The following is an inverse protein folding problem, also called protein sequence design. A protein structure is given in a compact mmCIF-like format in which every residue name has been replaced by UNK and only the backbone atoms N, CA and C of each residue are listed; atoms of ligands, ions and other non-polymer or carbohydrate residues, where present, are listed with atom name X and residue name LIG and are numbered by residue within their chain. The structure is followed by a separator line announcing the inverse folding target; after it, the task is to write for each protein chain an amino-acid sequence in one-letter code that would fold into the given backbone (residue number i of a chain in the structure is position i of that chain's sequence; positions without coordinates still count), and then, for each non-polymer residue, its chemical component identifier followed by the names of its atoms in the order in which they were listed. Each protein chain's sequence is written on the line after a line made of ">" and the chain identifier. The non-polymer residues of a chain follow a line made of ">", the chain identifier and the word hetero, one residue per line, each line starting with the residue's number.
data_IF_182788911250
#
_entry.id   IF_182788911250
#
_cell.length_a   1.000
_cell.length_b   1.000
_cell.length_c   1.000
_cell.angle_alpha   90.00
_cell.angle_beta   90.00
_cell.angle_gamma   90.00
#
_symmetry.space_group_name_H-M   'P 1'
#
loop_
_entity.id
_entity.type
_entity.pdbx_description
1 polymer ?
#
# COMPACT_ATOMS: atom_id res chain seq x y z
N UNK A 1 -15.01 36.12 -4.00
CA UNK A 1 -15.78 34.62 -4.49
C UNK A 1 -14.05 33.88 -4.54
N UNK A 2 -13.24 34.20 -5.20
CA UNK A 2 -11.98 33.12 -5.34
C UNK A 2 -11.40 32.81 -4.37
N UNK A 3 -11.39 33.70 -3.17
CA UNK A 3 -10.87 33.86 -1.85
C UNK A 3 -11.45 32.96 -1.07
N UNK A 4 -12.67 32.69 -0.86
CA UNK A 4 -13.45 32.07 -0.25
C UNK A 4 -13.48 31.09 -0.86
N UNK A 5 -13.77 30.27 -2.04
CA UNK A 5 -13.29 29.01 -2.45
C UNK A 5 -12.21 28.46 -2.47
N UNK A 6 -11.03 28.81 -2.46
CA UNK A 6 -9.74 28.36 -2.06
C UNK A 6 -9.52 28.20 -0.41
N UNK A 7 -10.26 29.02 0.29
CA UNK A 7 -10.49 28.73 1.38
C UNK A 7 -10.89 27.27 1.93
N UNK A 8 -12.12 27.37 1.14
CA UNK A 8 -12.68 26.03 1.70
C UNK A 8 -12.49 24.77 0.94
N UNK A 9 -12.08 24.72 -0.36
CA UNK A 9 -10.38 24.08 -0.48
C UNK A 9 -9.36 23.42 -0.09
N UNK A 10 -8.79 24.52 0.63
CA UNK A 10 -8.19 24.20 1.56
C UNK A 10 -8.51 23.16 3.28
N UNK A 11 -9.55 24.01 3.89
CA UNK A 11 -9.67 23.41 4.70
C UNK A 11 -10.49 21.57 4.36
N UNK A 12 -10.78 21.10 3.14
CA UNK A 12 -11.34 19.80 2.72
C UNK A 12 -10.07 19.15 2.39
N UNK A 13 -8.96 19.61 2.04
CA UNK A 13 -7.72 18.86 1.93
C UNK A 13 -7.12 18.41 3.15
N UNK A 14 -7.14 19.30 4.46
CA UNK A 14 -6.37 19.19 5.31
C UNK A 14 -6.35 17.74 6.40
N UNK A 15 -7.85 17.11 6.19
CA UNK A 15 -8.15 16.17 6.82
C UNK A 15 -7.03 14.63 6.27
N UNK A 16 -7.20 15.15 4.72
CA UNK A 16 -6.79 13.41 3.91
C UNK A 16 -5.47 13.68 4.03
N UNK A 17 -4.72 15.41 4.12
CA UNK A 17 -3.14 14.88 4.10
C UNK A 17 -2.96 14.64 5.11
N UNK A 18 -2.61 14.86 6.05
CA UNK A 18 -2.66 14.16 8.04
C UNK A 18 -2.33 12.40 7.46
N UNK A 19 -3.65 12.31 6.78
CA UNK A 19 -3.58 10.13 6.68
C UNK A 19 -3.27 9.98 5.73
N UNK A 20 -2.89 10.78 4.62
CA UNK A 20 -1.68 9.83 3.74
C UNK A 20 -0.34 10.20 4.05
N UNK A 21 0.15 11.40 4.80
CA UNK A 21 1.42 11.35 5.66
C UNK A 21 1.41 10.29 6.53
N UNK A 22 0.94 10.02 7.01
CA UNK A 22 1.28 7.86 7.87
C UNK A 22 1.38 7.18 6.89
N UNK A 23 0.46 7.40 6.09
CA UNK A 23 0.25 6.22 4.88
C UNK A 23 1.74 6.23 4.17
N UNK A 24 2.47 7.61 3.85
CA UNK A 24 3.98 8.32 3.14
C UNK A 24 5.07 7.54 3.96
N UNK A 25 4.90 8.19 5.26
CA UNK A 25 5.66 7.71 6.45
C UNK A 25 5.56 5.98 5.92
N UNK A 26 4.94 5.27 6.67
CA UNK A 26 4.77 3.77 6.47
C UNK A 26 5.64 2.84 5.07
N UNK A 27 4.92 3.45 4.26
CA UNK A 27 5.23 3.32 2.89
C UNK A 27 7.31 3.24 2.75
N UNK A 28 7.78 4.25 3.22
CA UNK A 28 8.96 5.03 3.16
C UNK A 28 9.64 3.85 4.01
N UNK A 29 9.15 3.44 5.24
CA UNK A 29 9.66 2.21 6.11
C UNK A 29 9.58 1.12 5.68
N UNK A 30 9.02 0.92 4.77
CA UNK A 30 8.54 -0.43 3.83
C UNK A 30 9.80 -0.53 3.16
N UNK A 31 9.81 0.38 2.13
CA UNK A 31 10.79 0.66 0.75
C UNK A 31 12.32 0.83 1.66
N UNK A 32 12.45 1.55 2.78
CA UNK A 32 13.96 1.15 3.30
C UNK A 32 14.02 -0.06 3.88
N UNK A 33 13.54 -0.57 4.11
CA UNK A 33 13.76 -2.08 5.12
C UNK A 33 13.45 -3.25 3.99
N UNK A 34 13.36 -2.89 2.75
CA UNK A 34 13.39 -3.80 1.72
C UNK A 34 14.69 -4.26 0.80
N UNK A 35 14.79 -5.47 0.94
CA UNK A 35 16.25 -5.89 0.20
C UNK A 35 15.55 -5.90 -1.53
N UNK A 36 16.57 -6.27 -2.52
CA UNK A 36 16.36 -6.58 -3.60
C UNK A 36 15.12 -7.59 -3.98
N UNK A 37 15.54 -8.63 -3.32
CA UNK A 37 14.57 -9.42 -3.42
C UNK A 37 13.44 -9.38 -3.07
N UNK A 38 12.81 -8.70 -1.59
CA UNK A 38 11.83 -8.05 -0.95
C UNK A 38 10.86 -7.67 -2.23
N UNK A 39 11.79 -6.75 -2.75
CA UNK A 39 11.06 -5.03 -3.82
C UNK A 39 10.64 -6.35 -4.76
N UNK A 40 11.48 -7.48 -5.42
CA UNK A 40 11.03 -8.55 -6.42
C UNK A 40 9.43 -8.71 -6.12
N UNK A 41 9.36 -9.75 -5.02
CA UNK A 41 8.04 -9.55 -4.31
C UNK A 41 7.20 -9.00 -4.51
N UNK A 42 6.97 -7.28 -4.16
CA UNK A 42 6.27 -6.73 -4.31
C UNK A 42 5.80 -6.51 -5.73
N UNK A 43 7.15 -6.48 -6.24
CA UNK A 43 6.71 -6.46 -8.27
C UNK A 43 5.89 -7.79 -8.69
N UNK A 44 6.09 -8.95 -8.01
CA UNK A 44 4.96 -9.99 -8.84
C UNK A 44 3.56 -9.55 -7.94
N UNK A 45 3.52 -9.28 -6.49
CA UNK A 45 2.52 -9.34 -6.26
C UNK A 45 1.64 -8.30 -7.11
N UNK A 46 2.04 -7.40 -7.22
CA UNK A 46 1.50 -6.03 -8.16
C UNK A 46 1.14 -6.95 -9.86
N UNK A 47 2.10 -7.86 -10.63
CA UNK A 47 1.40 -8.10 -11.57
C UNK A 47 0.67 -9.34 -11.38
N UNK A 48 0.31 -9.63 -10.01
CA UNK A 48 -0.57 -11.36 -9.52
C UNK A 48 -2.03 -10.17 -9.54
N UNK A 49 -1.96 -9.24 -8.97
CA UNK A 49 -3.06 -8.28 -8.50
C UNK A 49 -3.87 -7.68 -9.82
N UNK A 50 -3.01 -7.20 -11.02
CA UNK A 50 -3.24 -6.24 -12.26
C UNK A 50 -3.61 -8.17 -12.92
N UNK A 51 -3.01 -9.17 -12.58
CA UNK A 51 -3.41 -10.32 -13.68
C UNK A 51 -4.68 -11.14 -13.42
N UNK A 52 -5.02 -10.70 -12.16
CA UNK A 52 -6.27 -11.22 -11.82
C UNK A 52 -7.27 -10.65 -12.15
N UNK A 53 -7.21 -9.50 -12.87
CA UNK A 53 -8.76 -8.32 -13.39
C UNK A 53 -9.11 -9.70 -14.35
N UNK A 54 -10.63 -9.10 -14.65
CA UNK A 54 -10.76 -9.55 -16.02
C UNK A 54 -10.50 -9.29 -17.37
N UNK A 55 -10.21 -8.07 -17.14
CA UNK A 55 -9.28 -8.00 -18.51
C UNK A 55 -8.19 -8.38 -18.98
N UNK A 56 -6.96 -8.61 -17.72
CA UNK A 56 -5.53 -9.25 -18.05
C UNK A 56 -6.34 -10.94 -18.36
N UNK A 57 -7.04 -11.61 -17.57
CA UNK A 57 -7.67 -12.62 -17.95
C UNK A 57 -7.73 -13.50 -19.27
N UNK A 58 -8.59 -12.35 -19.77
CA UNK A 58 -8.93 -12.48 -21.81
C UNK A 58 -7.79 -12.50 -22.25
N UNK A 59 -6.32 -11.84 -22.06
CA UNK A 59 -5.07 -12.19 -22.70
C UNK A 59 -4.63 -13.31 -22.20
N UNK A 60 -3.99 -13.58 -21.05
CA UNK A 60 -3.82 -14.80 -20.29
C UNK A 60 -3.83 -14.69 -18.93
N UNK A 61 -4.32 -15.77 -18.27
CA UNK A 61 -4.32 -16.62 -17.32
C UNK A 61 -3.18 -16.59 -16.40
N UNK A 62 -2.79 -16.07 -15.55
CA UNK A 62 -1.64 -16.69 -14.08
C UNK A 62 -2.41 -17.87 -13.69
N UNK A 63 -1.33 -18.89 -13.50
CA UNK A 63 -1.63 -20.40 -13.15
C UNK A 63 -1.97 -19.90 -11.18
N UNK A 64 -2.59 -20.73 -10.75
CA UNK A 64 -3.27 -20.27 -9.40
C UNK A 64 -2.56 -21.05 -8.14
N UNK A 65 -1.20 -21.66 -8.72
CA UNK A 65 -0.03 -22.01 -7.80
C UNK A 65 0.95 -20.82 -8.18
N UNK A 66 0.77 -20.15 -8.86
CA UNK A 66 1.67 -19.02 -8.83
C UNK A 66 1.33 -18.12 -8.63
N UNK A 67 -0.05 -17.40 -8.16
CA UNK A 67 -0.97 -16.61 -7.48
C UNK A 67 -0.79 -16.97 -5.81
N UNK A 68 -0.94 -18.35 -5.76
CA UNK A 68 -0.31 -18.96 -4.27
C UNK A 68 1.19 -18.41 -3.67
N UNK A 69 1.82 -18.97 -4.40
CA UNK A 69 3.41 -18.43 -3.75
C UNK A 69 3.46 -17.00 -3.89
N UNK A 70 3.07 -16.45 -4.76
CA UNK A 70 3.30 -14.94 -4.63
C UNK A 70 2.49 -14.30 -3.26
N UNK A 71 1.06 -14.61 -3.54
CA UNK A 71 0.40 -14.45 -2.22
C UNK A 71 1.37 -14.69 -0.99
N UNK A 72 1.66 -15.59 -0.39
CA UNK A 72 2.13 -16.42 0.91
C UNK A 72 3.80 -15.90 0.49
N UNK A 73 4.21 -15.10 -0.13
CA UNK A 73 5.42 -14.59 -0.22
C UNK A 73 5.68 -12.78 0.51
N UNK A 74 4.13 -12.62 -0.06
CA UNK A 74 4.05 -11.38 0.16
C UNK A 74 3.37 -11.19 1.53
N UNK A 75 2.23 -12.08 2.00
CA UNK A 75 1.89 -12.14 3.37
C UNK A 75 2.93 -11.90 4.26
N UNK A 76 4.28 -13.24 4.27
CA UNK A 76 5.24 -12.95 4.92
C UNK A 76 6.10 -11.75 5.20
N UNK A 77 6.19 -11.12 3.97
CA UNK A 77 7.61 -10.32 3.60
C UNK A 77 6.34 -8.48 4.97
N UNK A 78 5.28 -8.61 4.24
CA UNK A 78 4.24 -7.60 4.98
C UNK A 78 4.14 -7.51 6.31
N UNK A 79 4.00 -9.32 6.94
CA UNK A 79 4.56 -9.32 8.60
C UNK A 79 5.80 -8.88 8.99
N UNK A 80 6.85 -9.46 8.57
CA UNK A 80 8.15 -8.89 8.93
C UNK A 80 8.34 -7.46 8.70
N UNK A 81 7.81 -6.83 8.16
CA UNK A 81 7.89 -5.53 8.14
C UNK A 81 6.98 -4.52 9.00
N UNK A 82 5.86 -4.90 9.31
CA UNK A 82 4.64 -4.52 10.46
C UNK A 82 4.56 -5.00 11.57
N UNK A 83 5.99 -6.01 12.13
CA UNK A 83 5.62 -6.06 13.82
C UNK A 83 7.10 -6.01 13.49
N UNK A 84 8.43 -5.61 12.90
CA UNK A 84 9.62 -5.49 12.95
C UNK A 84 9.81 -4.02 12.40
N UNK A 85 10.38 -3.79 11.78
CA UNK A 85 11.42 -2.26 11.74
C UNK A 85 9.73 -0.90 11.65
N UNK A 86 8.59 -1.71 11.01
CA UNK A 86 7.78 -0.40 10.73
C UNK A 86 6.95 -0.52 11.70
N UNK A 87 6.87 -1.13 12.39
CA UNK A 87 6.12 -1.62 13.75
C UNK A 87 5.17 -0.10 14.34
N UNK A 88 5.94 1.10 14.13
CA UNK A 88 5.15 2.33 14.79
C UNK A 88 4.41 3.15 13.88
N UNK A 89 5.13 2.84 12.10
CA UNK A 89 4.38 3.82 11.13
C UNK A 89 3.01 3.01 11.17
N UNK A 90 2.94 1.19 11.21
CA UNK A 90 1.84 0.80 10.96
C UNK A 90 0.70 1.05 11.79
N UNK A 91 1.29 1.25 13.19
CA UNK A 91 0.34 1.70 14.05
C UNK A 91 0.08 3.08 14.16
N UNK A 92 0.44 3.80 14.01
CA UNK A 92 -0.09 5.30 13.14
C UNK A 92 -1.31 5.35 12.03
N UNK A 93 -0.82 4.71 10.80
CA UNK A 93 -1.39 4.72 10.28
C UNK A 93 -3.12 3.88 10.76
N UNK A 94 -2.79 2.78 11.60
CA UNK A 94 -4.06 1.94 11.71
C UNK A 94 -4.97 2.92 12.83
N UNK A 95 -4.22 3.62 13.96
CA UNK A 95 -4.70 4.67 14.71
C UNK A 95 -5.38 5.89 13.99
N UNK A 96 -4.67 6.62 12.62
CA UNK A 96 -5.72 7.61 11.90
C UNK A 96 -6.51 7.42 10.97
N UNK A 97 -6.82 6.22 10.39
CA UNK A 97 -7.27 5.82 9.50
C UNK A 97 -7.02 3.96 9.05
N UNK A 98 -8.42 3.27 9.82
CA UNK A 98 -8.11 2.13 10.26
C UNK A 98 -8.53 1.15 8.49
N UNK A 99 -9.44 2.18 8.11
CA UNK A 99 -9.84 1.19 6.93
C UNK A 99 -9.45 1.33 5.48
N UNK A 100 -8.65 3.06 5.29
CA UNK A 100 -8.05 2.95 4.18
C UNK A 100 -6.25 3.13 4.52
N UNK A 101 -5.82 3.59 5.46
CA UNK A 101 -4.92 3.83 5.80
C UNK A 101 -3.56 2.84 5.71
N UNK A 102 -4.24 1.46 5.79
CA UNK A 102 -3.03 0.38 5.20
C UNK A 102 -3.13 -0.35 3.83
N UNK A 103 -4.21 0.37 2.74
CA UNK A 103 -4.53 -0.13 1.74
C UNK A 103 -3.67 1.32 0.73
N UNK A 104 -3.84 2.30 1.65
CA UNK A 104 -2.85 3.38 0.68
C UNK A 104 -1.32 3.18 1.23
N UNK A 105 -0.90 2.25 2.40
CA UNK A 105 0.46 2.16 2.55
C UNK A 105 0.92 1.12 1.96
N UNK A 106 0.19 0.11 1.53
CA UNK A 106 0.72 -0.86 0.53
C UNK A 106 0.51 -0.13 -1.60
N UNK A 107 -0.31 0.60 -1.75
CA UNK A 107 -0.56 1.20 -2.65
C UNK A 107 1.01 2.11 -3.10
N UNK A 108 1.34 2.49 -2.01
CA UNK A 108 2.39 3.83 -1.77
C UNK A 108 3.96 3.01 -2.71
#
# INVERSE_FOLDING_TARGET
>A
MKKTFLAVLACLVVSPVLAATDAEELGRCIYNNTSSADRDTLVQFMYVSLGSTNAARKVQSIPQTKINQVNSKTKALASKLVLGPCRKQAARVLLSDPRNGMQQALSY
#
